data_IF_455373528058
#
_entry.id   IF_455373528058
#
_cell.length_a   1.000
_cell.length_b   1.000
_cell.length_c   1.000
_cell.angle_alpha   90.00
_cell.angle_beta   90.00
_cell.angle_gamma   90.00
#
_symmetry.space_group_name_H-M   'P 1'
#
loop_
_entity.id
_entity.type
_entity.pdbx_description
1 polymer ?
#
# COMPACT_ATOMS: atom_id res chain seq x y z
N UNK A 1 5.69 -8.02 -9.68
CA UNK A 1 4.64 -8.03 -9.72
C UNK A 1 4.79 -8.01 -8.21
N UNK A 2 3.99 -7.03 -6.88
CA UNK A 2 3.33 -7.58 -6.08
C UNK A 2 2.29 -7.18 -5.69
N UNK A 3 1.85 -8.01 -4.79
CA UNK A 3 -0.02 -7.98 -4.27
C UNK A 3 0.36 -7.27 -2.66
N UNK A 4 -0.97 -6.37 -2.28
CA UNK A 4 -1.59 -5.63 -0.88
C UNK A 4 -2.71 -6.41 -0.59
N UNK A 5 -3.21 -6.36 0.72
CA UNK A 5 -4.12 -6.63 1.42
C UNK A 5 -4.37 -5.27 2.93
N UNK A 6 -5.42 -5.17 3.26
CA UNK A 6 -5.34 -4.07 4.19
C UNK A 6 -6.07 -5.15 5.12
N UNK A 7 -5.22 -5.43 6.43
CA UNK A 7 -5.08 -6.13 7.25
C UNK A 7 -6.61 -6.14 8.01
N UNK A 8 -7.49 -6.51 9.50
CA UNK A 8 -8.36 -6.25 10.07
C UNK A 8 -8.47 -4.95 10.68
N UNK A 9 -6.95 -4.80 11.36
CA UNK A 9 -6.55 -3.42 12.18
C UNK A 9 -6.49 -1.87 11.31
N UNK A 10 -6.65 -2.54 9.65
CA UNK A 10 -6.38 -1.41 8.69
C UNK A 10 -5.02 -0.91 8.41
N UNK A 11 -4.14 -1.88 8.88
CA UNK A 11 -2.53 -1.90 8.14
C UNK A 11 -2.51 -2.15 6.80
N UNK A 12 -1.99 -1.78 5.89
CA UNK A 12 -1.44 -2.19 4.84
C UNK A 12 -0.15 -3.55 5.09
N UNK A 13 -0.19 -4.18 4.11
CA UNK A 13 0.57 -5.61 4.26
C UNK A 13 0.78 -5.86 2.91
N UNK A 14 1.84 -5.62 2.19
CA UNK A 14 2.04 -5.96 0.90
C UNK A 14 3.55 -7.35 0.78
N UNK A 15 3.69 -7.44 -0.22
CA UNK A 15 4.66 -9.15 -0.80
C UNK A 15 5.01 -9.22 -2.06
N UNK A 16 5.89 -9.36 -2.70
CA UNK A 16 6.35 -10.32 -3.83
C UNK A 16 7.55 -9.11 -3.98
N UNK A 17 7.54 -8.61 -4.95
CA UNK A 17 8.60 -8.16 -5.66
C UNK A 17 8.54 -6.24 -4.90
N UNK A 18 9.91 -5.48 -4.44
CA UNK A 18 9.68 -4.80 -4.13
C UNK A 18 11.41 -4.07 -4.34
N UNK A 19 11.49 -4.00 -5.72
CA UNK A 19 12.27 -2.80 -6.42
C UNK A 19 12.62 -1.57 -5.96
N UNK A 20 11.40 -1.03 -5.98
CA UNK A 20 11.42 0.47 -6.20
C UNK A 20 10.52 0.58 -4.37
N UNK A 21 10.56 -0.30 -3.57
CA UNK A 21 9.59 -0.11 -2.26
C UNK A 21 8.10 0.15 -2.36
N UNK A 22 7.56 -0.55 -3.40
CA UNK A 22 6.33 -1.04 -3.80
C UNK A 22 5.47 -1.67 -2.82
N UNK A 23 6.67 -2.54 -2.21
CA UNK A 23 5.85 -3.71 -1.24
C UNK A 23 6.11 -3.34 0.66
N UNK A 24 6.57 -1.77 0.72
CA UNK A 24 6.93 -1.51 2.28
C UNK A 24 5.88 -0.03 2.26
N UNK A 25 4.80 -0.87 2.37
CA UNK A 25 3.75 0.68 2.72
C UNK A 25 4.43 1.22 4.14
N UNK A 26 3.76 2.65 4.17
CA UNK A 26 4.05 3.53 5.12
C UNK A 26 3.10 3.28 6.20
N UNK A 27 3.41 3.33 7.76
CA UNK A 27 2.64 3.27 8.72
C UNK A 27 1.55 3.92 8.63
N UNK A 28 0.33 3.22 8.64
CA UNK A 28 -0.93 3.86 9.06
C UNK A 28 -1.89 2.77 8.70
N UNK A 29 -3.41 3.72 8.72
CA UNK A 29 -4.61 3.19 8.67
C UNK A 29 -5.32 3.01 7.54
N UNK A 30 -5.75 2.15 6.56
CA UNK A 30 -6.08 1.90 4.93
C UNK A 30 -7.35 1.97 5.47
N UNK A 31 -8.50 2.24 3.75
CA UNK A 31 -9.80 1.88 3.80
C UNK A 31 -9.69 1.03 2.46
N UNK A 32 -8.94 1.38 1.57
CA UNK A 32 -8.24 1.11 -0.13
C UNK A 32 -7.60 1.24 -0.11
N UNK A 33 -7.05 0.18 -0.99
CA UNK A 33 -5.37 -0.02 -1.69
C UNK A 33 -5.70 -0.19 -3.17
N UNK A 34 -4.77 0.27 -4.34
CA UNK A 34 -4.97 -0.49 -5.78
C UNK A 34 -3.39 -0.08 -5.90
N UNK A 35 -3.44 -1.01 -6.68
CA UNK A 35 -1.50 -1.41 -6.82
C UNK A 35 -1.31 -1.04 -8.53
N UNK A 36 0.13 -0.98 -8.83
CA UNK A 36 0.78 -1.03 -10.55
C UNK A 36 1.72 -1.79 -10.34
N UNK A 37 2.80 -1.49 -11.34
CA UNK A 37 3.48 -2.46 -11.50
C UNK A 37 4.99 -2.16 -10.45
N UNK A 38 4.92 -1.05 -10.62
CA UNK A 38 6.19 -0.41 -9.25
C UNK A 38 5.93 0.64 -8.61
N UNK A 39 4.65 0.80 -8.30
CA UNK A 39 3.77 1.28 -7.13
C UNK A 39 2.45 1.30 -6.48
N UNK A 40 2.07 1.56 -5.60
CA UNK A 40 0.96 1.28 -4.80
C UNK A 40 0.49 2.24 -4.37
N UNK A 41 -1.02 2.78 -4.32
CA UNK A 41 -1.96 4.06 -3.54
C UNK A 41 -2.85 3.49 -2.49
N UNK A 42 -3.16 4.20 -1.70
CA UNK A 42 -4.13 3.84 -0.95
C UNK A 42 -4.59 4.74 0.33
N UNK A 43 -6.05 4.99 0.30
CA UNK A 43 -7.05 6.12 0.96
C UNK A 43 -6.86 5.75 2.31
N UNK A 44 -5.93 6.81 3.17
CA UNK A 44 -6.40 6.95 4.08
C UNK A 44 -7.36 6.70 5.15
N UNK A 45 -7.31 6.44 6.45
CA UNK A 45 -8.51 6.57 7.34
C UNK A 45 -9.12 8.01 7.36
N UNK A 46 -8.30 9.10 7.14
CA UNK A 46 -8.50 10.57 7.24
C UNK A 46 -9.20 10.88 5.75
N UNK A 47 -9.34 9.94 4.97
CA UNK A 47 -9.80 10.29 3.92
C UNK A 47 -8.52 10.99 2.62
N UNK A 48 -7.22 10.88 2.88
CA UNK A 48 -5.61 11.25 2.46
C UNK A 48 -5.31 10.32 1.26
N UNK A 49 -4.71 10.35 0.44
CA UNK A 49 -4.37 9.47 -0.80
C UNK A 49 -2.76 9.52 -0.28
N UNK A 50 -2.35 8.35 0.14
CA UNK A 50 -0.92 8.15 0.41
C UNK A 50 -0.50 7.09 -0.88
N UNK A 51 0.48 7.37 -1.95
CA UNK A 51 1.37 6.27 -2.59
C UNK A 51 2.84 6.56 -2.44
N UNK A 52 3.36 5.29 -2.60
CA UNK A 52 4.23 4.25 -2.19
C UNK A 52 5.32 3.76 -3.11
N UNK A 53 6.41 3.45 -3.12
CA UNK A 53 6.74 3.34 -4.68
C UNK A 53 7.49 4.42 -5.76
N UNK A 54 7.53 3.65 -6.67
CA UNK A 54 8.11 4.84 -8.11
C UNK A 54 7.08 4.62 -8.98
#
# INVERSE_FOLDING_TARGET
>A
MHSCAIAAGGEAVCWGANFDGQADPPDGTYTAISISELHSCAIAAGGEVVCWGN
#
